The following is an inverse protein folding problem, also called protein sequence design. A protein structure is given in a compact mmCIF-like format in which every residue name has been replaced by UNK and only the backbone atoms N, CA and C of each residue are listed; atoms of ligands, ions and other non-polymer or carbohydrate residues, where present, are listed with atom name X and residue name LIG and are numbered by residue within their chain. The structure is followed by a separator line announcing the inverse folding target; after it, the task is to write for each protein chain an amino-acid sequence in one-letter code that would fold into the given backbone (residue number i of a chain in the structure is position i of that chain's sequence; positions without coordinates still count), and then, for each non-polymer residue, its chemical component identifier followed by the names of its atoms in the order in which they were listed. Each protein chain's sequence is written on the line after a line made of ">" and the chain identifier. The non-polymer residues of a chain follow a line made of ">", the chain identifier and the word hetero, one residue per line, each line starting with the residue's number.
data_IF_326382098742
#
_entry.id   IF_326382098742
#
_cell.length_a   1.000
_cell.length_b   1.000
_cell.length_c   1.000
_cell.angle_alpha   90.00
_cell.angle_beta   90.00
_cell.angle_gamma   90.00
#
_symmetry.space_group_name_H-M   'P 1'
#
loop_
_entity.id
_entity.type
_entity.pdbx_description
1 polymer ?
#
# COMPACT_ATOMS: atom_id res chain seq x y z
N UNK A 1 11.92 12.67 5.37
CA UNK A 1 13.68 13.02 6.37
C UNK A 1 12.74 13.11 7.57
N UNK A 2 11.63 13.74 8.14
CA UNK A 2 11.64 13.59 9.70
C UNK A 2 11.27 11.89 9.97
N UNK A 3 11.18 10.82 10.05
CA UNK A 3 11.49 9.78 10.49
C UNK A 3 13.09 9.38 10.54
N UNK A 4 13.77 9.59 9.87
CA UNK A 4 15.49 9.30 9.59
C UNK A 4 15.81 9.93 11.02
N UNK A 5 15.34 11.62 10.85
CA UNK A 5 16.13 12.33 12.04
C UNK A 5 15.48 11.65 13.21
N UNK A 6 14.22 11.68 13.26
CA UNK A 6 13.57 11.40 14.79
C UNK A 6 14.17 9.69 14.93
N UNK A 7 14.41 8.99 14.46
CA UNK A 7 15.14 7.68 14.71
C UNK A 7 16.09 7.27 14.93
N UNK A 8 17.07 8.16 14.46
CA UNK A 8 18.24 8.44 14.99
C UNK A 8 18.67 9.52 16.32
N UNK A 9 17.56 10.58 16.57
CA UNK A 9 18.08 11.13 17.39
C UNK A 9 17.07 11.38 18.98
N UNK A 10 15.37 10.82 19.15
CA UNK A 10 14.52 10.55 19.51
C UNK A 10 14.40 9.47 20.23
N UNK A 11 14.71 8.40 19.10
CA UNK A 11 14.24 7.00 19.76
C UNK A 11 12.97 6.91 20.17
N UNK A 12 11.83 7.64 19.64
CA UNK A 12 10.59 7.79 19.60
C UNK A 12 9.89 6.79 18.53
N UNK A 13 8.50 5.63 18.67
CA UNK A 13 8.14 5.18 17.23
C UNK A 13 7.23 6.19 16.43
N UNK A 14 7.59 5.90 15.48
CA UNK A 14 7.10 7.07 14.35
C UNK A 14 5.75 6.73 13.95
N UNK A 15 4.58 6.95 13.84
CA UNK A 15 3.29 7.08 13.29
C UNK A 15 3.49 7.94 11.97
N UNK A 16 3.10 7.62 11.16
CA UNK A 16 2.42 7.57 9.60
C UNK A 16 1.01 7.79 9.40
N UNK A 17 0.52 7.99 9.01
CA UNK A 17 -0.93 7.85 8.17
C UNK A 17 -1.32 8.07 7.13
N UNK A 18 -0.91 6.96 6.15
CA UNK A 18 -1.18 7.19 4.52
C UNK A 18 -2.66 7.05 4.35
N UNK A 19 -2.79 8.44 4.22
CA UNK A 19 -4.10 8.92 3.01
C UNK A 19 -3.89 8.71 1.95
N UNK A 20 -4.49 7.56 0.75
CA UNK A 20 -4.28 7.48 -0.18
C UNK A 20 -5.39 7.61 -1.34
N UNK A 21 -5.32 7.66 -2.17
CA UNK A 21 -6.22 8.48 -3.14
C UNK A 21 -6.77 7.47 -3.92
N UNK A 22 -6.39 6.43 -4.14
CA UNK A 22 -6.68 5.01 -4.56
C UNK A 22 -7.83 4.84 -3.82
N UNK A 23 -9.33 3.89 -4.05
CA UNK A 23 -10.17 3.41 -3.53
C UNK A 23 -9.86 1.50 -3.77
N UNK A 24 -10.07 1.18 -2.08
CA UNK A 24 -9.60 -0.03 -2.07
C UNK A 24 -9.91 -1.34 -3.37
N UNK A 25 -9.24 -2.60 -3.60
CA UNK A 25 -9.27 -2.98 -4.59
C UNK A 25 -8.37 -2.53 -6.04
N UNK A 26 -8.15 -1.21 -5.78
CA UNK A 26 -7.60 -0.97 -7.40
C UNK A 26 -5.79 -0.84 -7.40
N UNK A 27 -5.49 -0.80 -8.57
CA UNK A 27 -4.18 -0.95 -8.32
C UNK A 27 -3.14 0.35 -8.02
N UNK A 28 -3.91 1.41 -8.41
CA UNK A 28 -3.56 2.72 -7.47
C UNK A 28 -3.15 2.73 -6.50
N UNK A 29 -4.28 2.25 -5.53
CA UNK A 29 -4.32 2.33 -4.05
C UNK A 29 -2.68 1.60 -3.69
N UNK A 30 -2.68 0.10 -4.16
CA UNK A 30 -1.61 -0.55 -4.06
C UNK A 30 -0.23 0.00 -4.32
N UNK A 31 0.07 0.88 -5.39
CA UNK A 31 0.84 1.20 -6.38
C UNK A 31 1.36 2.91 -5.06
N UNK A 32 -0.01 3.55 -4.81
CA UNK A 32 0.99 4.53 -3.72
C UNK A 32 0.97 4.24 -2.08
N UNK A 33 0.43 2.57 -1.91
CA UNK A 33 0.80 1.88 -0.65
C UNK A 33 2.54 1.67 -0.66
N UNK A 34 2.74 0.91 -1.85
CA UNK A 34 4.02 0.13 -1.93
C UNK A 34 4.81 1.49 -2.13
N UNK A 35 4.77 2.81 -2.48
CA UNK A 35 5.32 3.92 -2.58
C UNK A 35 5.45 4.28 -1.50
N UNK A 36 4.75 4.64 -0.43
CA UNK A 36 4.45 5.38 0.53
C UNK A 36 5.36 3.94 1.59
N UNK A 37 5.24 2.67 1.73
CA UNK A 37 6.22 1.58 2.62
C UNK A 37 7.55 1.94 1.78
N UNK A 38 8.20 2.09 0.81
CA UNK A 38 9.88 2.12 0.72
C UNK A 38 9.81 3.39 1.41
N UNK A 39 9.24 4.63 1.03
CA UNK A 39 9.62 5.88 1.27
C UNK A 39 9.69 5.68 2.99
N UNK A 40 8.79 4.98 3.73
CA UNK A 40 8.10 5.48 5.37
C UNK A 40 9.09 4.18 6.26
N UNK A 41 9.28 2.88 5.71
CA UNK A 41 9.50 1.61 6.62
C UNK A 41 11.09 2.13 6.37
N UNK A 42 11.63 2.48 5.31
CA UNK A 42 13.03 2.36 4.94
C UNK A 42 14.13 3.62 5.57
N UNK A 43 12.94 4.46 5.92
CA UNK A 43 13.59 5.93 6.48
C UNK A 43 13.37 5.53 8.46
N UNK A 44 13.05 4.21 8.70
CA UNK A 44 12.48 4.41 10.13
C UNK A 44 11.14 4.42 10.72
N UNK A 45 10.30 4.76 10.14
CA UNK A 45 8.58 5.08 10.14
C UNK A 45 8.21 3.30 10.56
N UNK A 46 7.33 3.01 11.30
CA UNK A 46 6.30 2.09 11.72
C UNK A 46 5.47 1.52 10.53
N UNK A 47 5.48 0.13 10.43
CA UNK A 47 4.41 0.08 9.08
C UNK A 47 3.08 0.01 9.57
N UNK A 48 1.92 0.94 8.49
CA UNK A 48 1.07 0.95 8.82
C UNK A 48 0.25 0.80 7.74
N UNK A 49 -1.52 0.44 7.52
CA UNK A 49 -2.09 0.30 6.31
C UNK A 49 -2.35 1.81 5.79
N UNK A 50 -2.68 1.22 4.57
CA UNK A 50 -3.95 2.14 4.02
C UNK A 50 -5.01 3.07 4.19
N UNK A 51 -5.60 4.25 3.99
CA UNK A 51 -6.79 4.34 3.94
C UNK A 51 -7.15 5.05 2.81
N UNK A 52 -7.67 4.39 2.50
CA UNK A 52 -8.32 3.73 0.88
C UNK A 52 -9.14 4.95 0.82
N UNK A 53 -9.28 5.81 -0.43
CA UNK A 53 -10.49 6.89 -1.31
C UNK A 53 -10.29 7.89 -0.08
N UNK A 54 -8.84 8.58 0.49
CA UNK A 54 -9.05 9.91 1.33
C UNK A 54 -10.24 9.50 2.76
N UNK A 55 -10.28 8.04 2.70
CA UNK A 55 -11.15 7.78 3.62
C UNK A 55 -12.28 8.49 4.12
N UNK A 56 -12.48 8.70 2.88
CA UNK A 56 -13.95 9.72 2.84
C UNK A 56 -15.43 8.37 2.31
N UNK A 57 -14.94 7.54 1.50
CA UNK A 57 -16.13 6.73 1.17
C UNK A 57 -16.20 5.31 2.62
N UNK A 58 -17.33 5.37 2.81
CA UNK A 58 -18.37 4.37 3.70
C UNK A 58 -17.95 3.41 3.16
N UNK A 59 -17.83 1.89 4.14
CA UNK A 59 -17.38 0.55 4.09
C UNK A 59 -16.35 0.38 3.40
N UNK A 60 -15.19 1.47 2.71
CA UNK A 60 -14.44 0.98 1.94
C UNK A 60 -12.83 0.24 2.73
N UNK A 61 -12.86 0.06 3.74
CA UNK A 61 -11.61 -0.77 4.26
C UNK A 61 -12.01 -2.41 4.14
N UNK A 62 -10.99 -2.76 3.49
CA UNK A 62 -11.07 -3.97 2.79
C UNK A 62 -10.46 -4.56 3.57
N UNK A 63 -10.17 -6.13 4.16
CA UNK A 63 -9.35 -6.54 5.08
C UNK A 63 -8.28 -7.09 4.51
N UNK A 64 -8.28 -7.85 3.47
CA UNK A 64 -7.40 -8.32 2.38
C UNK A 64 -6.26 -7.23 1.58
N UNK A 65 -6.84 -6.25 1.38
CA UNK A 65 -5.79 -4.98 1.28
C UNK A 65 -4.69 -4.62 2.43
N UNK A 66 -5.52 -4.34 3.36
CA UNK A 66 -4.22 -4.36 4.93
C UNK A 66 -3.06 -5.84 4.70
N UNK A 67 -3.52 -6.61 4.91
CA UNK A 67 -3.10 -7.54 4.92
C UNK A 67 -1.61 -7.27 3.88
N UNK A 68 -2.18 -6.97 2.45
CA UNK A 68 -1.12 -7.21 1.52
C UNK A 68 -0.09 -5.86 1.39
N UNK A 69 -0.56 -4.76 2.10
CA UNK A 69 -0.28 -4.13 2.44
C UNK A 69 0.93 -3.77 3.94
N UNK A 70 0.53 -5.02 4.46
CA UNK A 70 1.96 -5.14 5.50
C UNK A 70 2.59 -6.23 5.30
N UNK A 71 2.16 -7.02 4.43
CA UNK A 71 3.43 -7.63 3.45
C UNK A 71 4.31 -7.04 2.56
N UNK A 72 3.80 -6.08 2.14
CA UNK A 72 4.48 -4.98 1.27
C UNK A 72 5.77 -4.13 2.17
N UNK A 73 5.17 -3.90 3.46
CA UNK A 73 5.88 -3.37 4.72
C UNK A 73 7.09 -4.15 5.23
N UNK A 74 6.65 -5.51 4.89
CA UNK A 74 7.69 -6.13 5.81
C UNK A 74 8.38 -6.33 4.27
N UNK A 75 8.36 -6.47 3.19
CA UNK A 75 9.45 -6.36 1.92
C UNK A 75 10.18 -5.28 2.02
N UNK A 76 9.69 -4.19 2.12
CA UNK A 76 10.32 -2.86 2.39
C UNK A 76 11.03 -2.61 3.57
N UNK A 77 11.03 -3.29 4.84
CA UNK A 77 12.19 -3.63 6.13
C UNK A 77 13.11 -4.19 6.12
N UNK A 78 12.82 -4.79 4.24
CA UNK A 78 14.72 -5.61 4.44
C UNK A 78 15.26 -4.42 3.31
N UNK A 79 15.04 -3.76 2.75
CA UNK A 79 15.54 -2.68 2.07
C UNK A 79 16.34 -1.54 2.94
N UNK A 80 17.64 -0.82 2.09
CA UNK A 80 18.07 0.21 2.55
C UNK A 80 17.24 1.62 1.47
N UNK A 81 17.16 2.62 1.98
CA UNK A 81 16.95 3.59 1.49
C UNK A 81 17.42 3.94 -0.18
N UNK A 82 18.32 3.50 -0.30
CA UNK A 82 19.30 4.21 -1.66
C UNK A 82 18.68 2.62 -2.65
N UNK A 83 18.26 1.38 -2.10
CA UNK A 83 17.80 0.33 -2.63
C UNK A 83 16.14 0.67 -2.95
N UNK A 84 15.68 1.38 -2.00
CA UNK A 84 13.94 1.52 -2.46
C UNK A 84 13.85 2.15 -3.14
N UNK A 85 14.48 3.58 -3.33
CA UNK A 85 14.00 4.73 -4.14
C UNK A 85 14.59 4.34 -5.35
N UNK A 86 14.81 3.83 -6.26
CA UNK A 86 15.05 3.33 -7.76
C UNK A 86 13.47 2.28 -7.89
N UNK A 87 12.92 1.70 -6.72
CA UNK A 87 11.56 1.33 -7.06
C UNK A 87 10.31 1.79 -6.58
N UNK A 88 10.54 3.13 -5.64
CA UNK A 88 9.70 4.07 -5.84
C UNK A 88 9.51 4.96 -6.89
N UNK A 89 11.07 5.36 -7.57
CA UNK A 89 10.57 6.12 -8.66
C UNK A 89 10.14 4.99 -10.08
N UNK A 90 9.88 3.88 -10.37
CA UNK A 90 9.25 2.69 -11.23
C UNK A 90 8.11 3.19 -10.93
N UNK A 91 7.50 3.17 -9.52
CA UNK A 91 5.74 3.16 -9.10
C UNK A 91 5.13 4.64 -9.46
N UNK A 92 5.87 5.55 -9.46
CA UNK A 92 5.31 6.84 -9.37
C UNK A 92 4.71 7.12 -10.47
N UNK A 93 5.03 6.89 -11.61
CA UNK A 93 4.69 7.10 -12.80
C UNK A 93 3.03 5.93 -13.40
N UNK A 94 3.14 5.61 -12.28
CA UNK A 94 1.89 4.33 -12.61
C UNK A 94 0.75 4.66 -12.56
N UNK A 95 0.59 5.93 -11.29
CA UNK A 95 -0.11 6.60 -10.29
C UNK A 95 -0.21 8.13 -10.90
N UNK A 96 0.95 8.74 -10.68
CA UNK A 96 0.68 10.52 -10.36
C UNK A 96 0.19 11.04 -11.48
N UNK A 97 -0.55 10.64 -12.45
CA UNK A 97 -1.34 11.55 -13.53
C UNK A 97 -3.02 11.30 -13.05
N UNK A 98 -3.10 10.07 -11.79
CA UNK A 98 -4.56 9.75 -11.30
C UNK A 98 -4.47 10.71 -9.65
N UNK A 99 -3.66 11.35 -9.29
CA UNK A 99 -3.73 12.08 -8.04
C UNK A 99 -4.69 13.10 -8.10
N UNK A 100 -5.26 13.55 -9.05
CA UNK A 100 -6.43 15.08 -8.94
C UNK A 100 -8.04 14.15 -9.13
N UNK A 101 -7.87 12.86 -10.35
CA UNK A 101 -9.07 11.88 -10.19
C UNK A 101 -8.93 10.38 -9.80
N UNK A 102 -8.21 10.03 -8.64
CA UNK A 102 -8.21 8.60 -8.32
C UNK A 102 -9.29 7.53 -8.60
N UNK A 103 -8.63 6.36 -8.62
CA UNK A 103 -9.50 5.32 -9.27
C UNK A 103 -10.52 5.10 -7.91
N UNK A 104 -11.76 5.01 -8.70
CA UNK A 104 -12.66 4.96 -7.16
C UNK A 104 -12.27 3.10 -6.66
N UNK A 105 -12.98 2.89 -5.70
CA UNK A 105 -12.37 1.35 -5.37
C UNK A 105 -13.98 0.80 -4.96
N UNK A 106 -13.85 -0.42 -4.43
CA UNK A 106 -14.74 -1.27 -3.86
C UNK A 106 -15.01 -0.96 -2.44
N UNK A 107 -16.58 -1.66 -2.15
CA UNK A 107 -16.94 -1.25 -0.84
C UNK A 107 -16.81 -2.96 -0.37
N UNK A 108 -16.28 -3.20 1.06
CA UNK A 108 -16.31 -4.56 2.06
C UNK A 108 -17.44 -5.12 1.28
N UNK A 109 -18.56 -4.77 1.50
CA UNK A 109 -19.92 -5.23 0.58
C UNK A 109 -19.31 -6.08 -0.96
N UNK A 110 -19.00 -5.39 -1.51
CA UNK A 110 -18.58 -5.30 -2.83
C UNK A 110 -17.07 -6.52 -3.38
N UNK A 111 -16.85 -6.57 -2.31
CA UNK A 111 -15.13 -7.43 -2.37
C UNK A 111 -15.67 -8.71 -1.54
N UNK A 112 -16.62 -8.89 -0.25
CA UNK A 112 -17.09 -9.86 0.34
C UNK A 112 -18.28 -10.58 -0.05
N UNK A 113 -18.39 -11.78 0.16
CA UNK A 113 -20.06 -12.17 0.44
C UNK A 113 -20.04 -12.17 1.98
N UNK A 114 -21.09 -11.88 2.08
CA UNK A 114 -21.82 -10.86 3.74
C UNK A 114 -21.99 -12.00 5.11
N UNK A 115 -21.93 -13.15 3.97
CA UNK A 115 -22.30 -14.46 5.29
C UNK A 115 -21.35 -15.15 5.73
N UNK A 116 -20.31 -15.62 4.46
CA UNK A 116 -19.65 -15.90 4.66
C UNK A 116 -18.21 -16.03 4.99
N UNK A 117 -18.01 -14.36 4.30
CA UNK A 117 -16.88 -13.69 4.43
C UNK A 117 -15.26 -13.97 4.03
N UNK A 118 -15.76 -14.47 3.07
CA UNK A 118 -14.95 -15.00 1.73
C UNK A 118 -15.04 -13.94 0.15
N UNK A 119 -14.08 -13.79 -0.07
CA UNK A 119 -13.72 -12.75 -1.31
C UNK A 119 -14.86 -13.57 -2.12
N UNK A 120 -15.86 -12.44 -2.92
CA UNK A 120 -16.25 -13.08 -4.28
C UNK A 120 -16.28 -12.22 -5.30
N UNK A 121 -15.29 -11.04 -5.31
CA UNK A 121 -14.99 -10.31 -6.36
C UNK A 121 -13.62 -10.78 -7.13
N UNK A 122 -13.66 -11.57 -8.23
CA UNK A 122 -12.47 -11.88 -8.93
C UNK A 122 -11.75 -10.58 -9.39
N UNK A 123 -12.06 -9.55 -10.02
CA UNK A 123 -11.27 -8.54 -10.36
C UNK A 123 -10.60 -7.75 -9.06
N UNK A 124 -10.96 -7.83 -8.25
CA UNK A 124 -10.13 -7.06 -6.50
C UNK A 124 -9.32 -8.52 -6.54
N UNK A 125 -9.30 -9.48 -6.77
CA UNK A 125 -8.27 -10.48 -6.40
C UNK A 125 -7.18 -10.52 -7.11
N UNK A 126 -7.92 -9.99 -8.40
CA UNK A 126 -6.78 -10.20 -9.96
C UNK A 126 -5.73 -8.78 -9.92
N UNK A 127 -6.66 -7.57 -9.32
CA UNK A 127 -5.81 -6.55 -9.33
C UNK A 127 -4.62 -6.35 -7.90
N UNK A 128 -5.01 -7.38 -7.01
CA UNK A 128 -3.84 -7.49 -6.19
C UNK A 128 -3.05 -8.60 -6.33
N UNK A 129 -3.27 -9.76 -7.17
CA UNK A 129 -2.60 -10.80 -7.49
C UNK A 129 -1.43 -9.78 -8.93
N UNK A 130 -1.57 -9.30 -9.67
CA UNK A 130 -1.25 -8.15 -11.13
C UNK A 130 -0.32 -7.39 -10.42
N UNK A 131 -0.71 -6.66 -9.14
CA UNK A 131 0.20 -5.32 -8.55
C UNK A 131 1.70 -6.26 -7.48
N UNK A 132 1.50 -7.55 -7.53
CA UNK A 132 2.11 -8.58 -6.71
C UNK A 132 3.36 -8.78 -7.93
N UNK A 133 2.83 -9.33 -9.07
CA UNK A 133 3.74 -9.44 -10.03
C UNK A 133 4.59 -8.57 -10.42
N UNK A 134 4.08 -7.68 -10.53
CA UNK A 134 4.67 -5.98 -10.72
C UNK A 134 5.38 -6.01 -10.12
N UNK A 135 5.31 -5.75 -8.60
CA UNK A 135 6.10 -4.93 -7.68
C UNK A 135 7.26 -6.45 -7.75
N UNK A 136 7.18 -7.48 -7.81
CA UNK A 136 8.28 -8.57 -7.81
C UNK A 136 9.42 -8.25 -9.57
N UNK A 137 8.59 -8.04 -10.49
CA UNK A 137 9.35 -7.37 -11.55
C UNK A 137 10.25 -6.05 -11.35
N UNK A 138 9.95 -5.60 -10.86
CA UNK A 138 10.36 -4.13 -10.36
C UNK A 138 11.62 -4.44 -9.35
N UNK A 139 11.67 -5.60 -8.24
CA UNK A 139 12.75 -6.34 -7.40
C UNK A 139 12.43 -5.63 -5.98
N UNK A 140 10.72 -5.82 -5.93
CA UNK A 140 10.14 -5.59 -4.36
C UNK A 140 8.83 -7.17 -4.58
N UNK A 141 10.22 -8.33 -3.71
CA UNK A 141 9.58 -9.77 -3.58
C UNK A 141 9.03 -9.41 -2.18
N UNK A 142 7.47 -9.26 -2.05
CA UNK A 142 6.33 -9.62 -1.17
C UNK A 142 6.46 -10.76 -0.63
N UNK A 143 5.97 -11.05 0.15
CA UNK A 143 6.39 -12.40 1.18
C UNK A 143 4.60 -12.61 1.10
N UNK A 144 3.97 -13.63 1.28
CA UNK A 144 2.50 -14.55 0.90
C UNK A 144 2.78 -14.94 2.26
N UNK A 145 2.00 -14.58 3.57
CA UNK A 145 1.32 -14.85 4.60
C UNK A 145 0.62 -15.97 5.26
#
# INVERSE_FOLDING_TARGET
>A
MSNAAIGRNMGYPMVNLPYLGGGSGTKQYHYEMACYMLAVVTSGGNVFSGHPAMAVQSDSLVPDDHRFHAEIGLAAAKLTRAEAEPIAQKLFPLFGDKLKDPDKGLTFQEVYDMQTKRIVNAEYQKAMDEVREELAGMGLEVPVS
#
